data_IF_913860966784
#
_entry.id   IF_913860966784
#
_cell.length_a   1.000
_cell.length_b   1.000
_cell.length_c   1.000
_cell.angle_alpha   90.00
_cell.angle_beta   90.00
_cell.angle_gamma   90.00
#
_symmetry.space_group_name_H-M   'P 1'
#
loop_
_entity.id
_entity.type
_entity.pdbx_description
1 polymer ?
#
# COMPACT_ATOMS: atom_id res chain seq x y z
N UNK A 1 19.17 -1.08 23.57
CA UNK A 1 20.19 -1.35 23.14
C UNK A 1 20.03 -0.82 21.80
N UNK A 2 20.81 0.25 21.30
CA UNK A 2 20.75 0.28 19.73
C UNK A 2 21.64 -0.26 19.35
N UNK A 3 20.93 -1.20 18.13
CA UNK A 3 22.06 -1.53 17.14
C UNK A 3 22.32 -1.19 15.87
N UNK A 4 23.77 -1.30 15.70
CA UNK A 4 24.11 -0.60 14.10
C UNK A 4 23.83 -1.87 13.11
N UNK A 5 22.62 -1.37 12.51
CA UNK A 5 21.82 -2.21 11.58
C UNK A 5 22.66 -2.10 10.00
N UNK A 6 23.46 -1.07 9.82
CA UNK A 6 24.01 -1.00 8.97
C UNK A 6 24.88 -0.62 8.99
N UNK A 7 26.10 -0.68 7.79
CA UNK A 7 27.71 -0.51 8.02
C UNK A 7 28.02 0.40 7.20
N UNK A 8 28.95 1.27 7.86
CA UNK A 8 29.83 2.26 7.14
C UNK A 8 29.71 2.60 5.92
N UNK A 9 29.46 1.31 5.44
CA UNK A 9 29.70 1.47 3.64
C UNK A 9 27.94 1.89 3.20
N UNK A 10 27.28 1.02 3.55
CA UNK A 10 25.70 0.96 3.32
C UNK A 10 25.64 2.21 3.36
N UNK A 11 25.59 2.81 4.74
CA UNK A 11 25.12 4.75 5.42
C UNK A 11 25.78 5.54 4.00
N UNK A 12 26.67 5.37 3.98
CA UNK A 12 27.15 6.23 2.79
C UNK A 12 26.81 6.01 1.90
N UNK A 13 26.62 4.59 1.05
CA UNK A 13 25.75 4.65 -0.56
C UNK A 13 24.19 4.88 -0.18
N UNK A 14 23.74 4.99 0.97
CA UNK A 14 22.47 5.23 1.30
C UNK A 14 22.31 6.60 1.02
N UNK A 15 23.35 7.79 1.68
CA UNK A 15 23.00 9.10 1.91
C UNK A 15 23.95 9.67 0.42
N UNK A 16 24.31 9.01 -0.04
CA UNK A 16 25.07 9.16 -1.59
C UNK A 16 24.12 9.62 -2.41
N UNK A 17 22.78 8.00 -2.61
CA UNK A 17 21.64 7.94 -3.42
C UNK A 17 20.65 9.42 -2.95
N UNK A 18 20.24 9.40 -1.55
CA UNK A 18 19.75 10.55 -1.05
C UNK A 18 20.42 11.51 -1.45
N UNK A 19 21.74 11.91 -1.78
CA UNK A 19 22.02 13.02 -2.09
C UNK A 19 21.76 13.54 -3.77
N UNK A 20 22.11 12.59 -4.56
CA UNK A 20 21.62 12.32 -5.83
C UNK A 20 20.71 12.32 -6.42
N UNK A 21 19.36 12.80 -5.29
CA UNK A 21 18.25 13.24 -5.48
C UNK A 21 17.82 14.61 -5.27
N UNK A 22 19.09 15.42 -4.32
CA UNK A 22 18.86 16.09 -3.86
C UNK A 22 18.53 16.61 -2.29
N UNK A 23 18.68 15.71 -1.73
CA UNK A 23 18.04 15.57 -0.42
C UNK A 23 17.65 15.29 0.25
N UNK A 24 17.09 15.18 1.47
CA UNK A 24 15.92 14.71 2.19
C UNK A 24 14.48 15.98 1.75
N UNK A 25 15.42 17.43 1.97
CA UNK A 25 14.53 18.23 2.21
C UNK A 25 13.84 18.25 0.62
N UNK A 26 14.46 18.48 -0.41
CA UNK A 26 14.30 18.76 -1.71
C UNK A 26 13.40 17.31 -2.14
N UNK A 27 13.36 16.18 -1.64
CA UNK A 27 12.33 15.06 -1.96
C UNK A 27 11.02 15.32 -1.28
N UNK A 28 10.99 15.69 0.02
CA UNK A 28 10.17 15.99 0.74
C UNK A 28 9.47 17.41 0.10
N UNK A 29 9.90 17.99 0.16
CA UNK A 29 8.75 19.64 -0.98
C UNK A 29 8.91 18.85 -2.06
N UNK A 30 8.95 18.13 -2.78
CA UNK A 30 8.97 17.41 -3.94
C UNK A 30 7.39 16.80 -4.05
N UNK A 31 7.84 15.72 -2.76
CA UNK A 31 6.98 14.87 -2.82
C UNK A 31 5.57 15.55 -2.61
N UNK A 32 5.36 16.66 -1.61
CA UNK A 32 4.25 17.45 -1.14
C UNK A 32 3.24 18.31 -2.18
N UNK A 33 4.31 18.75 -2.85
CA UNK A 33 3.96 19.95 -4.25
C UNK A 33 3.11 18.63 -4.67
N UNK A 34 3.32 17.72 -5.23
CA UNK A 34 2.97 16.67 -5.84
C UNK A 34 1.91 15.94 -5.20
N UNK A 35 1.39 16.07 -4.13
CA UNK A 35 0.08 15.49 -3.57
C UNK A 35 -1.36 16.34 -3.86
N UNK A 36 -0.54 17.91 -3.83
CA UNK A 36 -1.91 18.94 -4.56
C UNK A 36 -2.37 18.86 -5.60
N UNK A 37 -3.89 18.71 -5.51
CA UNK A 37 -4.89 18.11 -6.14
C UNK A 37 -4.72 18.64 -7.49
N UNK A 38 -4.25 19.96 -7.37
CA UNK A 38 -4.62 20.89 -8.74
C UNK A 38 -3.06 21.32 -9.30
N UNK A 39 -1.77 20.38 -8.87
CA UNK A 39 -0.77 20.20 -9.41
C UNK A 39 -1.00 18.65 -10.22
N UNK A 40 -1.66 18.31 -9.61
CA UNK A 40 -1.86 16.73 -10.28
C UNK A 40 -2.97 16.72 -11.46
N UNK A 41 -3.60 17.28 -11.20
CA UNK A 41 -4.70 18.06 -12.26
C UNK A 41 -4.04 18.71 -13.80
N UNK A 42 -3.19 19.53 -12.69
CA UNK A 42 -2.10 20.28 -14.07
C UNK A 42 -1.60 19.47 -14.96
N UNK A 43 -0.48 18.78 -13.89
CA UNK A 43 0.51 17.49 -15.02
C UNK A 43 -0.53 16.82 -15.64
N UNK A 44 -1.55 16.42 -15.38
CA UNK A 44 -2.31 15.52 -16.25
C UNK A 44 -3.43 16.00 -17.71
N UNK A 45 -3.32 17.40 -17.59
CA UNK A 45 -4.26 18.03 -18.67
C UNK A 45 -3.85 17.49 -20.01
N UNK A 46 -2.26 17.21 -20.40
CA UNK A 46 -1.91 16.98 -21.43
C UNK A 46 -1.67 15.55 -21.72
N UNK A 47 -2.21 14.54 -21.01
CA UNK A 47 -2.39 13.08 -21.35
C UNK A 47 -3.97 12.50 -21.39
N UNK A 48 -4.05 11.54 -21.66
CA UNK A 48 -5.54 10.63 -22.57
C UNK A 48 -6.13 10.42 -20.72
N UNK A 49 -5.77 10.19 -19.42
CA UNK A 49 -6.31 10.59 -18.37
C UNK A 49 -6.55 11.78 -17.82
N UNK A 50 -7.10 12.83 -19.03
CA UNK A 50 -8.08 14.12 -18.23
C UNK A 50 -9.36 14.15 -18.12
N UNK A 51 -9.96 12.81 -19.49
CA UNK A 51 -11.23 13.15 -19.83
C UNK A 51 -11.81 12.50 -18.64
N UNK A 52 -10.93 11.06 -17.56
CA UNK A 52 -11.72 10.21 -17.14
C UNK A 52 -11.44 10.81 -15.47
N UNK A 53 -10.39 11.89 -15.48
CA UNK A 53 -10.24 13.17 -14.01
C UNK A 53 -11.87 13.75 -14.06
N UNK A 54 -12.17 14.08 -15.08
CA UNK A 54 -13.53 14.98 -14.86
C UNK A 54 -14.42 14.53 -14.67
N UNK A 55 -14.92 12.87 -15.58
CA UNK A 55 -15.51 11.73 -14.92
C UNK A 55 -15.76 11.14 -13.64
N UNK A 56 -14.24 11.64 -13.38
CA UNK A 56 -14.12 10.82 -11.71
C UNK A 56 -14.83 12.11 -10.75
N UNK A 57 -14.86 13.09 -10.77
CA UNK A 57 -15.31 14.57 -10.32
C UNK A 57 -17.11 14.35 -10.05
N UNK A 58 -17.64 13.93 -11.48
CA UNK A 58 -18.91 13.67 -11.51
C UNK A 58 -19.16 12.59 -10.58
N UNK A 59 -18.73 11.82 -10.76
CA UNK A 59 -18.97 9.92 -10.23
C UNK A 59 -19.20 10.30 -8.76
N UNK A 60 -17.56 11.14 -8.22
CA UNK A 60 -17.57 11.16 -6.79
C UNK A 60 -19.50 11.26 -6.06
N UNK A 61 -19.96 12.80 -6.76
CA UNK A 61 -20.84 13.15 -6.12
C UNK A 61 -22.09 12.51 -5.92
N UNK A 62 -22.07 11.19 -6.66
CA UNK A 62 -23.59 10.18 -6.61
C UNK A 62 -23.20 8.85 -5.16
N UNK A 63 -21.56 8.94 -4.59
CA UNK A 63 -21.20 7.84 -3.72
C UNK A 63 -22.17 7.82 -2.42
N UNK A 64 -22.50 7.08 -2.04
CA UNK A 64 -23.10 6.51 -0.92
C UNK A 64 -22.85 7.33 -0.15
N UNK A 65 -23.25 7.78 1.15
CA UNK A 65 -22.93 8.61 2.61
C UNK A 65 -23.06 7.43 3.70
N UNK A 66 -22.07 6.98 4.68
CA UNK A 66 -22.07 6.28 5.48
C UNK A 66 -23.45 6.70 6.94
N UNK A 67 -23.79 8.07 6.83
CA UNK A 67 -24.36 8.63 7.68
C UNK A 67 -25.89 8.54 7.36
N UNK A 68 -25.96 8.57 5.89
CA UNK A 68 -27.37 7.89 5.34
C UNK A 68 -28.05 6.49 5.81
N UNK A 69 -26.58 5.55 5.88
CA UNK A 69 -26.86 4.19 6.77
C UNK A 69 -26.90 4.68 8.08
N UNK A 70 -26.03 4.90 8.67
CA UNK A 70 -26.31 5.35 10.53
C UNK A 70 -27.72 5.91 10.83
N UNK A 71 -28.10 6.67 9.94
CA UNK A 71 -29.65 7.40 10.20
C UNK A 71 -30.42 6.58 10.33
N UNK A 72 -30.31 5.53 9.47
CA UNK A 72 -31.44 4.63 8.91
C UNK A 72 -31.23 3.26 9.84
N UNK A 73 -30.13 3.12 10.38
CA UNK A 73 -30.03 1.75 10.98
C UNK A 73 -29.56 2.21 12.32
N UNK A 74 -30.20 3.24 12.76
CA UNK A 74 -29.71 4.02 14.21
C UNK A 74 -28.74 3.03 15.37
N UNK A 75 -27.93 3.25 14.06
CA UNK A 75 -26.30 3.44 14.62
C UNK A 75 -26.35 4.32 15.63
N UNK A 76 -25.49 3.44 16.73
CA UNK A 76 -24.76 4.15 18.01
C UNK A 76 -23.53 3.30 18.37
N UNK A 77 -22.46 4.38 18.54
CA UNK A 77 -21.05 3.91 18.82
C UNK A 77 -21.08 3.28 20.35
N UNK A 78 -20.26 2.25 20.30
CA UNK A 78 -19.85 1.89 22.38
C UNK A 78 -18.36 2.35 22.59
N UNK A 79 -18.70 2.80 23.41
CA UNK A 79 -17.22 3.78 24.50
C UNK A 79 -16.47 2.26 24.65
N UNK A 80 -14.89 2.39 24.46
CA UNK A 80 -14.13 1.59 24.73
C UNK A 80 -13.85 0.27 23.46
N UNK A 81 -14.64 0.50 22.37
CA UNK A 81 -14.37 -0.29 21.45
C UNK A 81 -13.21 0.06 20.43
N UNK A 82 -12.65 -0.47 19.93
CA UNK A 82 -11.80 -0.26 18.92
C UNK A 82 -12.23 0.36 17.84
N UNK A 83 -11.14 1.35 17.09
CA UNK A 83 -11.94 1.61 15.39
C UNK A 83 -11.31 0.70 14.40
N UNK A 84 -12.20 0.09 13.45
CA UNK A 84 -11.89 -0.26 12.27
C UNK A 84 -11.57 0.42 10.98
N UNK A 85 -10.40 0.30 10.55
CA UNK A 85 -9.80 1.11 9.20
C UNK A 85 -10.04 -0.04 7.67
N UNK A 86 -11.18 0.95 7.13
CA UNK A 86 -11.10 -0.14 5.44
C UNK A 86 -10.13 0.36 4.88
N UNK A 87 -9.61 -1.18 4.49
CA UNK A 87 -8.87 -1.44 2.90
C UNK A 87 -8.93 -2.23 2.31
N UNK A 88 -8.51 -1.79 1.25
CA UNK A 88 -8.83 -3.09 -0.11
C UNK A 88 -7.64 -2.94 -0.89
N UNK A 89 -7.50 -4.01 -1.63
CA UNK A 89 -6.10 -4.43 -2.34
C UNK A 89 -6.37 -4.42 -3.78
N UNK A 90 -5.49 -4.51 -4.57
CA UNK A 90 -5.36 -4.75 -5.90
C UNK A 90 -5.72 -4.01 -7.26
N UNK A 91 -5.64 -2.71 -6.78
CA UNK A 91 -5.70 -1.69 -7.99
C UNK A 91 -4.70 -1.58 -8.79
N UNK A 92 -5.06 -1.29 -10.11
CA UNK A 92 -4.32 -1.80 -11.24
C UNK A 92 -3.77 -0.41 -12.41
N UNK A 93 -3.91 0.76 -11.44
CA UNK A 93 -3.96 2.26 -12.51
C UNK A 93 -5.22 2.46 -12.62
N UNK A 94 -5.21 3.32 -13.76
CA UNK A 94 -6.15 4.65 -13.47
C UNK A 94 -7.54 3.97 -14.40
N UNK A 95 -7.20 3.09 -15.39
CA UNK A 95 -8.93 2.87 -15.76
C UNK A 95 -9.20 1.98 -14.78
N UNK A 96 -9.16 0.63 -14.41
CA UNK A 96 -9.25 0.11 -13.31
C UNK A 96 -10.16 0.67 -11.95
N UNK A 97 -9.40 2.07 -11.86
CA UNK A 97 -9.86 2.29 -10.58
C UNK A 97 -11.29 3.46 -10.92
N UNK A 98 -11.39 3.91 -12.33
CA UNK A 98 -12.74 4.91 -12.61
C UNK A 98 -13.66 3.37 -12.51
N UNK A 99 -13.04 2.70 -13.41
CA UNK A 99 -14.26 1.47 -14.11
C UNK A 99 -14.88 1.50 -12.46
N UNK A 100 -13.76 1.14 -11.15
CA UNK A 100 -14.20 0.60 -9.75
C UNK A 100 -15.21 1.83 -9.44
N UNK A 101 -14.97 3.18 -9.77
CA UNK A 101 -15.72 4.23 -9.39
C UNK A 101 -17.44 3.84 -9.79
N UNK A 102 -17.15 3.95 -11.34
CA UNK A 102 -17.94 3.57 -12.18
C UNK A 102 -19.47 2.95 -11.00
N UNK A 103 -18.86 1.89 -11.25
CA UNK A 103 -19.72 0.53 -9.95
C UNK A 103 -20.45 1.09 -8.97
N UNK A 104 -19.32 1.97 -8.28
CA UNK A 104 -19.60 2.47 -6.93
C UNK A 104 -20.68 3.54 -7.15
N UNK A 105 -20.72 4.08 -8.09
CA UNK A 105 -21.48 5.10 -8.53
C UNK A 105 -23.07 4.25 -8.89
N UNK A 106 -22.61 3.34 -9.49
CA UNK A 106 -23.98 2.36 -10.24
C UNK A 106 -24.79 1.34 -8.81
N UNK A 107 -24.02 1.33 -7.58
CA UNK A 107 -23.99 0.74 -6.78
C UNK A 107 -25.57 1.62 -5.39
N UNK A 108 -25.42 2.78 -5.75
CA UNK A 108 -26.53 3.96 -5.00
C UNK A 108 -27.89 3.33 -4.14
N UNK A 109 -28.28 2.62 -5.70
CA UNK A 109 -29.74 2.07 -5.82
C UNK A 109 -29.81 1.10 -5.36
N UNK A 110 -28.96 0.07 -4.94
CA UNK A 110 -29.04 -1.18 -4.62
C UNK A 110 -29.07 -1.59 -3.14
N UNK A 111 -29.41 -2.73 -3.16
CA UNK A 111 -29.60 -3.10 -1.21
C UNK A 111 -28.15 -2.56 -0.43
N UNK A 112 -27.16 -3.06 -1.23
CA UNK A 112 -26.14 -2.55 -0.27
C UNK A 112 -25.11 -1.01 -0.92
N UNK A 113 -25.31 -0.03 -0.90
CA UNK A 113 -24.44 0.92 -1.37
C UNK A 113 -23.34 0.88 -1.21
N UNK A 114 -22.27 0.57 -1.74
CA UNK A 114 -20.89 0.72 -1.61
C UNK A 114 -20.19 1.70 -0.91
N UNK A 115 -19.89 1.81 0.02
CA UNK A 115 -19.19 2.84 0.69
C UNK A 115 -17.13 2.59 0.38
N UNK A 116 -16.34 3.52 0.23
CA UNK A 116 -15.40 3.91 -0.26
C UNK A 116 -14.07 3.53 0.78
N UNK A 117 -13.22 2.61 0.53
CA UNK A 117 -12.36 2.52 1.75
C UNK A 117 -11.65 3.54 2.52
N UNK A 118 -11.01 3.54 3.90
CA UNK A 118 -10.49 4.81 3.76
C UNK A 118 -8.70 4.61 3.32
N UNK A 119 -8.56 3.33 2.62
CA UNK A 119 -7.36 2.89 2.27
C UNK A 119 -7.60 1.81 0.57
N UNK A 120 -6.13 2.62 0.42
CA UNK A 120 -5.93 1.62 -1.10
C UNK A 120 -4.79 0.80 -1.51
N UNK A 121 -4.49 -0.14 -2.02
CA UNK A 121 -3.26 -0.74 -2.44
C UNK A 121 -3.21 -1.02 -3.78
N UNK A 122 -2.51 -0.38 -4.56
CA UNK A 122 -1.76 -0.68 -5.86
C UNK A 122 -0.98 -2.13 -5.94
N UNK A 123 -1.45 -3.30 -7.19
CA UNK A 123 -1.21 -4.19 -7.11
C UNK A 123 -0.07 -4.12 -8.64
N UNK A 124 0.65 -2.88 -9.15
CA UNK A 124 0.93 -2.77 -10.46
C UNK A 124 2.62 -2.98 -10.05
N UNK A 125 3.17 -3.38 -10.99
CA UNK A 125 4.92 -3.29 -11.12
C UNK A 125 5.25 -1.88 -11.14
N UNK A 126 5.88 -1.50 -10.62
CA UNK A 126 6.46 0.03 -10.08
C UNK A 126 7.19 0.28 -12.05
N UNK A 127 7.04 -0.03 -12.83
CA UNK A 127 7.47 0.37 -14.43
C UNK A 127 7.75 1.96 -14.46
N UNK A 128 8.99 1.98 -15.34
CA UNK A 128 8.75 3.73 -16.04
C UNK A 128 7.38 3.88 -16.58
N UNK A 129 7.01 3.32 -17.38
CA UNK A 129 6.09 3.52 -17.99
C UNK A 129 4.41 4.19 -17.13
N UNK A 130 4.47 2.92 -16.50
CA UNK A 130 3.81 2.94 -15.16
C UNK A 130 3.60 4.45 -14.36
N UNK A 131 5.54 5.12 -13.81
CA UNK A 131 5.01 6.08 -13.13
C UNK A 131 5.34 7.34 -14.36
N UNK A 132 5.82 7.33 -15.33
CA UNK A 132 5.69 8.41 -15.88
C UNK A 132 4.60 9.05 -17.20
N UNK A 133 4.09 7.90 -17.40
CA UNK A 133 3.08 8.15 -18.62
C UNK A 133 1.76 8.87 -18.23
N UNK A 134 1.58 9.16 -16.72
CA UNK A 134 0.66 9.69 -15.88
C UNK A 134 -0.40 8.86 -15.31
N UNK A 135 -0.23 7.36 -15.83
CA UNK A 135 -1.36 6.12 -15.04
C UNK A 135 -1.05 6.03 -13.86
N UNK A 136 0.07 6.06 -12.90
CA UNK A 136 0.04 6.07 -11.82
C UNK A 136 -0.90 7.39 -11.04
N UNK A 137 -0.58 8.39 -11.38
CA UNK A 137 -0.43 10.28 -10.89
C UNK A 137 -2.32 10.03 -11.47
N UNK A 138 -2.70 9.88 -12.38
CA UNK A 138 -4.04 9.96 -12.55
C UNK A 138 -5.01 8.44 -11.46
N UNK A 139 -4.85 7.37 -10.84
CA UNK A 139 -4.57 6.86 -10.26
C UNK A 139 -4.90 7.13 -8.71
N UNK A 140 -3.82 8.15 -8.12
CA UNK A 140 -3.62 8.57 -7.33
C UNK A 140 -4.89 10.03 -7.10
N UNK A 141 -4.61 10.65 -8.21
CA UNK A 141 -5.71 11.77 -8.30
C UNK A 141 -6.90 11.34 -8.00
N UNK A 142 -7.76 10.15 -8.76
CA UNK A 142 -8.75 9.63 -8.16
C UNK A 142 -8.95 8.95 -7.20
N UNK A 143 -8.13 8.32 -6.26
CA UNK A 143 -8.02 8.16 -5.04
C UNK A 143 -8.47 9.19 -3.82
N UNK A 144 -7.03 9.98 -4.00
CA UNK A 144 -6.58 10.61 -2.58
C UNK A 144 -7.05 12.06 -2.68
N UNK A 145 -7.52 12.53 -3.87
CA UNK A 145 -7.92 13.96 -3.88
C UNK A 145 -9.61 13.89 -4.37
N UNK A 146 -9.87 12.84 -5.36
CA UNK A 146 -11.48 12.71 -5.15
C UNK A 146 -12.30 12.20 -4.68
N UNK A 147 -11.83 10.82 -4.54
CA UNK A 147 -12.18 9.89 -3.33
C UNK A 147 -11.96 10.56 -1.74
N UNK A 148 -11.11 11.09 -1.74
CA UNK A 148 -10.56 11.27 -0.23
C UNK A 148 -9.93 10.25 0.25
N UNK A 149 -9.43 9.31 -0.63
CA UNK A 149 -9.11 7.93 0.28
C UNK A 149 -7.86 8.57 1.14
N UNK A 150 -7.56 7.79 2.53
CA UNK A 150 -6.63 8.66 3.61
C UNK A 150 -5.41 7.73 3.05
N UNK A 151 -4.95 7.13 2.40
CA UNK A 151 -3.46 6.48 2.07
C UNK A 151 -3.92 5.61 0.87
N UNK A 152 -2.71 5.41 -0.22
CA UNK A 152 -3.13 5.04 -1.00
C UNK A 152 -1.82 4.45 -1.41
N UNK A 153 -0.93 3.13 -0.97
CA UNK A 153 0.33 2.46 -1.66
C UNK A 153 0.08 1.88 -2.87
N UNK A 154 1.31 2.04 -3.68
CA UNK A 154 2.09 1.41 -4.63
C UNK A 154 2.70 0.34 -3.84
N UNK A 155 3.13 -0.56 -4.83
CA UNK A 155 3.62 -1.90 -4.57
C UNK A 155 5.04 -1.16 -5.78
N UNK A 156 6.27 -1.74 -4.66
CA UNK A 156 6.96 -1.48 -5.93
C UNK A 156 8.39 -2.87 -5.71
N UNK A 157 8.42 -3.76 -6.32
CA UNK A 157 9.06 -4.76 -6.20
C UNK A 157 10.78 -4.60 -7.16
N UNK A 158 11.96 -5.04 -5.81
CA UNK A 158 12.94 -4.83 -6.14
C UNK A 158 13.58 -5.70 -7.53
N UNK A 159 12.86 -6.29 -8.11
CA UNK A 159 12.93 -7.45 -8.86
C UNK A 159 11.96 -7.05 -10.60
N UNK A 160 11.53 -5.63 -10.34
CA UNK A 160 11.21 -4.96 -11.51
C UNK A 160 12.25 -4.50 -12.55
N UNK A 161 12.49 -5.18 -13.86
CA UNK A 161 12.80 -5.22 -14.79
C UNK A 161 12.88 -3.42 -15.05
N UNK A 162 14.07 -2.97 -15.67
CA UNK A 162 14.35 -1.31 -15.54
C UNK A 162 15.04 -0.96 -16.58
N UNK A 163 15.33 0.15 -17.24
CA UNK A 163 16.33 0.88 -18.36
C UNK A 163 18.15 -0.01 -17.49
N UNK A 164 18.72 -0.39 -18.09
CA UNK A 164 19.92 -0.38 -18.16
C UNK A 164 20.79 0.85 -17.49
N UNK A 165 20.22 2.19 -17.90
CA UNK A 165 20.31 3.51 -17.75
C UNK A 165 20.61 3.55 -16.04
N UNK A 166 18.89 3.42 -15.57
CA UNK A 166 18.80 3.61 -14.50
C UNK A 166 19.84 2.78 -12.89
N UNK A 167 19.95 1.76 -13.64
CA UNK A 167 21.29 0.68 -12.84
C UNK A 167 22.45 1.95 -13.03
N UNK A 168 23.04 2.24 -13.99
CA UNK A 168 24.12 3.10 -14.24
C UNK A 168 23.90 4.66 -13.56
N UNK A 169 22.79 5.07 -13.39
CA UNK A 169 22.78 5.96 -12.73
C UNK A 169 23.00 5.97 -11.10
N UNK A 170 22.34 4.84 -10.48
CA UNK A 170 22.67 4.87 -8.98
C UNK A 170 23.73 4.29 -8.80
N UNK A 171 24.81 3.66 -9.72
CA UNK A 171 26.21 3.36 -9.68
C UNK A 171 27.28 4.30 -9.46
N UNK A 172 26.71 5.26 -10.57
CA UNK A 172 27.42 6.39 -10.33
C UNK A 172 27.04 7.24 -9.08
N UNK A 173 25.85 7.37 -8.43
CA UNK A 173 25.75 8.04 -7.38
C UNK A 173 26.64 7.34 -6.11
N UNK A 174 26.39 6.15 -5.95
CA UNK A 174 26.61 5.30 -4.49
C UNK A 174 28.28 4.89 -5.13
N UNK A 175 28.15 4.57 -6.43
CA UNK A 175 29.95 3.55 -6.62
C UNK A 175 29.80 2.25 -5.93
N UNK A 176 28.47 1.45 -6.00
CA UNK A 176 28.40 0.05 -5.91
C UNK A 176 28.11 0.23 -7.47
N UNK A 177 28.17 -1.45 -7.39
CA UNK A 177 28.40 -2.09 -8.83
C UNK A 177 27.19 -2.97 -8.84
N UNK A 178 26.35 -3.21 -9.76
CA UNK A 178 25.05 -4.32 -9.39
C UNK A 178 25.06 -5.01 -10.71
N UNK A 179 24.69 -6.78 -10.35
CA UNK A 179 25.14 -7.72 -11.09
C UNK A 179 23.71 -7.44 -11.72
N UNK A 180 23.68 -7.49 -13.18
CA UNK A 180 22.41 -8.14 -13.89
C UNK A 180 21.82 -8.09 -14.90
N UNK A 181 21.29 -9.34 -15.73
CA UNK A 181 20.40 -10.08 -16.60
C UNK A 181 19.83 -9.09 -17.42
N UNK A 182 19.88 -9.24 -18.82
CA UNK A 182 18.75 -8.85 -19.75
C UNK A 182 17.58 -9.29 -19.76
N UNK A 183 16.42 -8.36 -20.06
CA UNK A 183 14.86 -8.92 -19.71
C UNK A 183 14.07 -8.59 -20.53
N UNK A 184 14.62 -8.07 -22.21
CA UNK A 184 13.70 -7.95 -23.53
C UNK A 184 13.78 -6.75 -23.34
N UNK A 185 13.66 -6.07 -24.70
CA UNK A 185 12.74 -4.50 -24.91
C UNK A 185 13.99 -3.40 -24.06
N UNK A 186 15.01 -3.61 -24.40
CA UNK A 186 16.23 -3.04 -23.30
C UNK A 186 16.02 -2.89 -21.99
N UNK A 187 15.36 -3.64 -21.57
CA UNK A 187 14.91 -3.71 -19.76
C UNK A 187 16.30 -4.92 -19.48
N UNK A 188 16.69 -4.50 -18.24
CA UNK A 188 17.59 -5.33 -17.32
C UNK A 188 16.83 -5.77 -15.79
N UNK A 189 16.96 -6.56 -15.36
CA UNK A 189 16.63 -7.26 -14.13
C UNK A 189 18.10 -7.71 -13.10
N UNK A 190 17.71 -7.42 -12.23
CA UNK A 190 18.92 -7.83 -11.13
C UNK A 190 19.08 -8.89 -10.66
N UNK A 191 20.26 -9.92 -10.74
CA UNK A 191 20.89 -11.07 -10.57
C UNK A 191 20.47 -11.36 -9.15
N UNK A 192 19.42 -11.36 -8.26
CA UNK A 192 19.37 -12.12 -6.79
C UNK A 192 19.67 -13.30 -6.75
N UNK A 193 20.82 -12.88 -5.69
CA UNK A 193 21.81 -14.33 -5.21
C UNK A 193 20.91 -15.30 -4.40
N UNK A 194 19.71 -14.77 -3.58
CA UNK A 194 18.93 -15.72 -2.77
C UNK A 194 17.82 -15.46 -2.44
N UNK A 195 17.53 -16.04 -4.35
CA UNK A 195 15.98 -16.01 -4.55
C UNK A 195 15.23 -17.47 -3.42
N UNK A 196 14.41 -17.33 -2.53
CA UNK A 196 14.32 -18.19 -1.49
C UNK A 196 13.84 -19.91 -2.25
N UNK A 197 13.77 -20.40 -1.25
CA UNK A 197 13.87 -22.05 -1.58
C UNK A 197 12.68 -22.24 -2.50
N UNK A 198 12.60 -23.70 -2.72
CA UNK A 198 11.69 -24.72 -3.90
C UNK A 198 9.65 -24.72 -3.44
N UNK A 199 9.25 -23.30 -2.80
CA UNK A 199 8.31 -23.72 -2.49
C UNK A 199 7.39 -22.34 -2.73
N UNK A 200 8.58 -21.22 -3.86
CA UNK A 200 7.54 -20.75 -4.01
C UNK A 200 7.56 -19.35 -3.88
N UNK A 201 8.18 -18.37 -4.24
CA UNK A 201 9.09 -17.45 -4.11
C UNK A 201 8.03 -15.65 -4.33
N UNK A 202 7.28 -15.69 -3.52
CA UNK A 202 6.51 -14.63 -3.01
C UNK A 202 6.71 -14.09 -1.52
N UNK A 203 8.11 -14.81 -1.18
CA UNK A 203 8.72 -14.76 0.35
C UNK A 203 9.96 -14.71 0.22
N UNK A 204 10.56 -13.95 0.39
CA UNK A 204 11.83 -13.53 0.52
C UNK A 204 12.64 -13.52 -0.10
N UNK A 205 12.93 -12.54 -1.40
CA UNK A 205 14.22 -12.24 -1.32
C UNK A 205 14.83 -11.37 -0.99
N UNK A 206 16.04 -12.62 -0.07
CA UNK A 206 16.65 -11.52 0.51
C UNK A 206 17.93 -10.70 -0.47
N UNK A 207 17.44 -9.48 -0.04
CA UNK A 207 17.98 -8.64 -0.82
C UNK A 207 19.35 -8.45 -0.48
N UNK A 208 19.93 -9.19 -1.02
CA UNK A 208 22.06 -9.38 -0.90
C UNK A 208 22.30 -8.25 -2.19
N UNK A 209 23.90 -7.72 -2.16
CA UNK A 209 24.52 -7.48 -3.28
C UNK A 209 23.80 -5.70 -3.39
N UNK A 210 23.44 -5.02 -2.37
CA UNK A 210 23.35 -3.78 -2.22
C UNK A 210 21.48 -3.13 -3.20
N UNK A 211 20.64 -4.30 -3.25
CA UNK A 211 19.91 -4.23 -4.18
C UNK A 211 18.84 -3.22 -3.45
N UNK A 212 19.16 -2.65 -2.34
CA UNK A 212 17.81 -2.28 -1.90
C UNK A 212 18.42 -0.40 -1.98
N UNK A 213 19.03 -0.29 -2.77
CA UNK A 213 19.62 0.95 -3.83
C UNK A 213 18.72 1.12 -4.49
N UNK A 214 18.36 -0.10 -5.21
CA UNK A 214 17.71 0.06 -6.44
C UNK A 214 16.18 0.10 -6.36
N UNK A 215 15.96 -0.12 -5.02
CA UNK A 215 14.43 -0.19 -4.02
C UNK A 215 14.07 1.34 -3.77
N UNK A 216 14.92 1.68 -3.07
CA UNK A 216 14.90 3.23 -2.65
C UNK A 216 15.44 4.10 -3.86
N UNK A 217 15.86 3.87 -4.94
CA UNK A 217 15.74 4.74 -6.44
C UNK A 217 14.11 4.66 -6.26
N UNK A 218 13.99 3.65 -6.83
CA UNK A 218 12.46 3.48 -7.50
C UNK A 218 11.39 4.19 -6.59
N UNK A 219 11.51 4.08 -5.37
CA UNK A 219 10.26 4.68 -4.26
C UNK A 219 10.59 5.77 -4.57
N UNK A 220 12.03 6.41 -4.25
CA UNK A 220 11.91 7.90 -4.37
C UNK A 220 11.78 8.60 -5.71
N UNK A 221 11.85 8.17 -6.96
CA UNK A 221 11.38 8.67 -8.26
C UNK A 221 10.03 8.79 -8.47
N UNK A 222 9.03 7.48 -8.16
CA UNK A 222 7.58 7.62 -8.38
C UNK A 222 7.12 8.39 -7.11
N UNK A 223 7.50 8.69 -5.88
CA UNK A 223 7.15 9.60 -4.81
C UNK A 223 7.61 10.86 -5.29
N UNK A 224 8.95 11.32 -5.83
CA UNK A 224 8.72 12.54 -6.58
C UNK A 224 8.00 12.65 -7.63
N UNK A 225 7.88 11.99 -8.94
CA UNK A 225 7.04 12.70 -10.15
C UNK A 225 5.35 12.42 -9.46
N UNK A 226 4.61 11.82 -8.95
CA UNK A 226 3.43 11.56 -8.41
C UNK A 226 2.80 11.62 -6.55
N UNK A 227 4.09 11.84 -6.00
CA UNK A 227 3.64 12.24 -4.41
C UNK A 227 2.95 10.90 -3.69
N UNK A 228 3.11 9.69 -4.62
CA UNK A 228 2.72 7.84 -3.70
C UNK A 228 3.40 7.93 -2.95
N UNK A 229 2.64 6.98 -2.04
CA UNK A 229 3.28 5.99 -0.72
C UNK A 229 3.57 5.12 -1.49
N UNK A 230 3.83 3.88 -0.64
CA UNK A 230 4.44 2.50 -1.02
C UNK A 230 4.25 1.63 -0.21
N UNK A 231 3.81 -0.08 -0.84
CA UNK A 231 3.61 -0.98 -0.43
C UNK A 231 4.69 -1.90 -0.30
N UNK A 232 5.33 -2.16 0.91
CA UNK A 232 6.67 -2.34 0.75
C UNK A 232 6.57 -4.15 0.87
N UNK A 233 6.92 -5.34 -0.16
CA UNK A 233 7.24 -7.15 -0.04
C UNK A 233 8.35 -7.51 0.65
N UNK A 234 9.16 -7.50 2.09
CA UNK A 234 9.87 -6.92 2.34
C UNK A 234 10.76 -8.06 2.36
N UNK A 235 11.83 -7.76 2.36
CA UNK A 235 13.37 -7.87 3.02
C UNK A 235 14.25 -7.01 4.37
N UNK A 236 14.24 -7.99 5.25
CA UNK A 236 14.69 -7.39 6.46
C UNK A 236 15.73 -6.59 6.01
N UNK A 237 16.56 -6.48 4.66
CA UNK A 237 17.36 -5.25 4.37
C UNK A 237 17.10 -4.47 4.18
N UNK A 238 15.90 -4.59 3.23
CA UNK A 238 15.38 -3.26 2.43
C UNK A 238 14.34 -2.73 3.90
N UNK A 239 13.63 -3.31 5.14
CA UNK A 239 13.25 -2.56 5.74
C UNK A 239 14.15 -2.00 6.58
N UNK A 240 14.94 -2.09 7.11
CA UNK A 240 15.98 -1.13 7.82
C UNK A 240 16.63 -0.20 7.00
N UNK A 241 16.93 -0.45 5.75
CA UNK A 241 17.84 0.90 4.43
C UNK A 241 16.67 1.61 4.82
N UNK A 242 15.26 1.35 4.16
CA UNK A 242 13.69 2.11 4.22
C UNK A 242 14.07 3.09 5.68
N UNK A 243 13.65 2.34 6.74
CA UNK A 243 13.90 3.54 7.75
C UNK A 243 15.64 4.06 8.21
N UNK A 244 16.51 3.68 7.73
CA UNK A 244 17.51 5.00 7.59
C UNK A 244 17.06 5.77 6.86
N UNK A 245 16.80 5.76 5.59
CA UNK A 245 16.70 6.27 4.37
C UNK A 245 15.46 7.67 4.34
N UNK A 246 14.82 6.96 5.25
CA UNK A 246 13.77 8.06 5.07
C UNK A 246 13.21 8.49 6.88
N UNK A 247 13.79 8.74 7.76
CA UNK A 247 13.94 9.11 8.88
C UNK A 247 13.87 10.74 8.88
N UNK A 248 14.62 10.99 7.87
CA UNK A 248 14.80 12.66 7.51
C UNK A 248 13.74 13.11 6.34
N UNK A 249 12.28 12.41 5.59
CA UNK A 249 11.83 12.45 4.60
C UNK A 249 10.46 12.28 5.16
N UNK A 250 9.75 13.20 5.70
CA UNK A 250 8.59 12.81 6.77
C UNK A 250 7.43 12.65 5.95
N UNK A 251 7.23 12.71 4.50
CA UNK A 251 6.30 12.51 4.27
C UNK A 251 6.48 11.41 2.85
N UNK A 252 7.47 10.53 3.27
CA UNK A 252 7.98 9.13 2.64
C UNK A 252 7.27 7.93 3.79
N UNK A 253 6.44 7.62 3.53
CA UNK A 253 5.81 6.17 3.96
C UNK A 253 5.61 5.41 3.81
N UNK A 254 6.36 4.18 3.80
CA UNK A 254 5.36 2.84 3.84
C UNK A 254 4.85 2.13 4.58
N UNK A 255 4.07 1.11 3.70
CA UNK A 255 3.14 -0.06 4.91
C UNK A 255 4.41 -1.69 4.34
N UNK A 256 4.22 -2.31 5.30
CA UNK A 256 5.10 -3.75 5.51
C UNK A 256 4.00 -4.60 5.37
N UNK A 257 4.13 -5.44 4.29
CA UNK A 257 3.45 -6.64 3.78
C UNK A 257 3.87 -7.91 4.64
N UNK A 258 2.92 -8.90 5.11
CA UNK A 258 3.02 -9.99 5.97
C UNK A 258 3.53 -10.97 5.52
N UNK A 259 3.80 -11.36 4.03
CA UNK A 259 4.49 -12.25 3.37
C UNK A 259 5.65 -12.75 4.03
N UNK A 260 6.57 -11.69 4.63
CA UNK A 260 7.85 -12.49 4.97
C UNK A 260 8.03 -11.72 6.27
N UNK A 261 7.29 -10.88 7.25
CA UNK A 261 8.15 -10.00 7.96
C UNK A 261 7.59 -10.34 9.80
N UNK A 262 6.50 -10.54 9.59
CA UNK A 262 5.75 -10.32 10.82
C UNK A 262 4.49 -11.45 11.16
N UNK A 263 4.85 -13.14 11.40
CA UNK A 263 4.28 -14.27 11.32
C UNK A 263 4.04 -14.31 13.20
N UNK A 264 4.85 -13.64 13.48
CA UNK A 264 4.98 -13.90 15.11
C UNK A 264 5.54 -12.68 16.13
N UNK A 265 5.42 -12.55 17.49
CA UNK A 265 5.74 -11.47 18.23
C UNK A 265 6.85 -11.46 18.26
N UNK A 266 7.57 -12.25 18.30
CA UNK A 266 9.46 -12.24 18.38
C UNK A 266 9.52 -11.03 17.29
N UNK A 267 9.06 -11.76 15.64
CA UNK A 267 9.35 -10.80 14.63
C UNK A 267 8.80 -9.26 14.28
N UNK A 268 7.70 -9.05 15.15
CA UNK A 268 7.53 -8.22 15.67
C UNK A 268 8.12 -7.29 16.63
N UNK A 269 8.36 -7.40 17.38
CA UNK A 269 9.55 -6.89 18.43
C UNK A 269 11.04 -6.56 17.25
N UNK A 270 11.51 -7.62 16.94
CA UNK A 270 12.34 -6.98 15.48
C UNK A 270 12.17 -5.83 14.83
N UNK A 271 11.21 -6.13 14.53
CA UNK A 271 10.73 -4.53 13.44
C UNK A 271 10.79 -3.40 14.28
N UNK A 272 10.19 -3.60 15.62
CA UNK A 272 10.15 -2.49 16.78
C UNK A 272 11.17 -2.20 17.02
N UNK A 273 12.26 -2.99 17.22
CA UNK A 273 14.07 -2.77 17.20
C UNK A 273 14.44 -2.03 16.20
N UNK A 274 13.98 -2.36 15.35
CA UNK A 274 14.53 -1.62 13.88
C UNK A 274 14.10 -0.10 13.55
N UNK A 275 13.40 0.22 13.64
CA UNK A 275 12.21 1.38 13.68
C UNK A 275 12.66 2.13 14.87
N UNK A 276 12.73 1.81 16.18
CA UNK A 276 13.35 2.35 17.44
C UNK A 276 14.79 3.27 16.94
N UNK A 277 15.39 2.36 16.33
CA UNK A 277 16.92 2.51 15.79
C UNK A 277 17.30 3.89 15.36
N UNK A 278 15.60 3.88 13.81
CA UNK A 278 15.78 5.20 12.73
C UNK A 278 14.31 5.83 12.63
N UNK A 279 14.01 6.28 13.96
CA UNK A 279 13.01 6.70 14.45
C UNK A 279 13.35 8.08 13.40
N UNK A 280 11.99 8.91 13.32
CA UNK A 280 12.22 10.41 13.12
C UNK A 280 12.09 11.50 14.36
N UNK A 281 12.60 12.63 14.20
CA UNK A 281 12.45 13.28 15.27
C UNK A 281 11.48 13.51 16.08
N UNK A 282 10.03 13.27 15.39
CA UNK A 282 8.77 13.25 16.24
C UNK A 282 8.76 12.10 16.92
N UNK A 283 9.33 11.12 16.65
CA UNK A 283 9.20 9.65 17.41
C UNK A 283 8.15 8.62 16.54
N UNK A 284 8.14 9.17 15.22
CA UNK A 284 7.22 7.98 14.44
C UNK A 284 8.39 7.51 13.42
N UNK A 285 7.58 6.35 12.94
CA UNK A 285 8.56 5.36 12.19
C UNK A 285 8.51 5.70 10.47
N UNK A 286 9.14 5.86 9.65
CA UNK A 286 8.97 5.77 8.10
C UNK A 286 7.92 4.34 7.87
N UNK A 287 7.63 3.58 8.53
CA UNK A 287 6.31 2.60 8.00
C UNK A 287 5.66 2.62 9.22
N UNK A 288 4.65 2.59 8.43
CA UNK A 288 3.09 3.44 9.45
C UNK A 288 2.18 2.20 9.31
N UNK A 289 2.58 1.10 8.86
CA UNK A 289 1.50 0.04 8.86
C UNK A 289 2.18 -0.98 8.76
N UNK A 290 1.99 -2.20 9.49
CA UNK A 290 2.36 -3.52 9.88
C UNK A 290 1.31 -4.65 9.96
N UNK A 291 1.22 -5.22 8.77
CA UNK A 291 0.24 -6.43 8.79
C UNK A 291 0.59 -8.04 9.45
N UNK A 292 -0.22 -8.08 10.25
CA UNK A 292 -0.01 -9.56 11.31
C UNK A 292 -1.09 -10.42 11.33
N UNK A 293 -2.19 -10.05 11.10
CA UNK A 293 -3.34 -10.90 11.19
C UNK A 293 -3.21 -12.50 10.66
N UNK A 294 -2.94 -12.80 9.52
CA UNK A 294 -3.38 -13.77 8.68
C UNK A 294 -2.44 -15.00 9.53
N UNK A 295 -1.39 -14.62 10.27
CA UNK A 295 -0.86 -15.96 11.04
C UNK A 295 -0.99 -15.91 12.73
N UNK A 296 -1.81 -15.11 12.57
CA UNK A 296 -2.03 -15.28 14.44
C UNK A 296 -3.75 -15.05 14.89
N UNK A 297 -4.06 -15.69 15.68
CA UNK A 297 -5.18 -15.63 16.60
C UNK A 297 -5.68 -14.01 16.90
N UNK A 298 -6.66 -13.61 17.04
CA UNK A 298 -7.58 -12.43 17.72
C UNK A 298 -6.54 -12.38 19.26
N UNK A 299 -6.20 -13.05 19.81
CA UNK A 299 -5.88 -12.97 21.51
C UNK A 299 -3.98 -12.66 20.83
N UNK A 300 -3.11 -13.26 19.84
CA UNK A 300 -1.76 -12.64 19.50
C UNK A 300 -2.22 -11.40 19.12
N UNK A 301 -2.80 -10.94 18.23
CA UNK A 301 -3.12 -9.64 17.48
C UNK A 301 -3.58 -8.40 18.55
N UNK A 302 -4.04 -8.46 19.70
CA UNK A 302 -4.18 -7.71 20.76
C UNK A 302 -2.77 -7.90 21.55
N UNK A 303 -2.47 -8.82 21.28
CA UNK A 303 -0.99 -8.76 22.63
C UNK A 303 0.28 -8.08 21.41
N UNK A 304 -0.13 -8.24 20.53
CA UNK A 304 1.07 -7.07 19.40
C UNK A 304 0.19 -5.83 19.23
N UNK A 305 -0.82 -5.49 19.36
CA UNK A 305 -0.82 -4.19 19.86
C UNK A 305 -0.86 -3.57 20.85
N UNK A 306 -0.53 -4.14 22.44
CA UNK A 306 -0.60 -3.70 23.49
C UNK A 306 1.27 -3.51 23.79
N UNK A 307 1.67 -4.20 22.77
CA UNK A 307 3.32 -4.51 22.62
C UNK A 307 3.43 -3.00 22.03
N UNK A 308 2.72 -2.78 21.24
CA UNK A 308 3.02 -1.58 20.51
C UNK A 308 3.07 -0.44 20.40
N UNK A 309 1.61 -0.28 21.35
CA UNK A 309 1.70 0.72 22.79
C UNK A 309 2.45 0.97 24.03
N UNK A 310 3.18 -0.14 24.00
CA UNK A 310 3.71 0.08 25.26
C UNK A 310 5.65 0.19 24.59
N UNK A 311 5.61 0.47 23.47
CA UNK A 311 6.77 0.77 22.54
C UNK A 311 6.53 2.39 22.55
N UNK A 312 8.09 2.23 21.92
CA UNK A 312 8.35 4.59 21.62
C UNK A 312 8.19 4.49 20.54
N UNK A 313 7.38 3.77 19.62
CA UNK A 313 7.56 3.95 18.30
C UNK A 313 5.97 4.22 17.75
N UNK A 314 5.58 6.01 17.43
CA UNK A 314 4.40 6.36 17.17
C UNK A 314 3.88 6.24 15.92
N UNK A 315 2.68 6.34 16.05
CA UNK A 315 1.78 6.29 14.02
C UNK A 315 1.89 5.32 13.41
N UNK A 316 1.68 3.95 14.25
CA UNK A 316 1.79 2.77 13.63
C UNK A 316 0.60 2.28 13.35
N UNK A 317 0.42 1.90 12.82
CA UNK A 317 -1.23 1.18 12.38
C UNK A 317 -0.69 -0.63 12.56
N UNK A 318 -1.89 -1.44 12.68
CA UNK A 318 -1.67 -3.03 12.86
C UNK A 318 -2.74 -3.27 11.45
N UNK A 319 -2.60 -4.30 10.75
CA UNK A 319 -3.43 -4.77 9.61
C UNK A 319 -3.75 -5.95 9.88
N UNK A 320 -4.58 -6.76 9.60
CA UNK A 320 -5.16 -8.30 9.16
C UNK A 320 -6.11 -8.13 7.38
N UNK A 321 -5.56 -9.27 7.20
CA UNK A 321 -6.51 -9.78 6.01
C UNK A 321 -7.79 -10.44 6.46
N UNK A 322 -8.82 -10.02 5.94
CA UNK A 322 -10.21 -10.84 6.34
C UNK A 322 -10.62 -11.82 5.71
N UNK A 323 -10.57 -11.76 4.51
CA UNK A 323 -10.20 -12.80 3.25
C UNK A 323 -9.46 -12.44 2.51
N UNK A 324 -8.76 -13.76 2.12
CA UNK A 324 -7.49 -13.71 0.99
C UNK A 324 -7.74 -14.46 0.18
N UNK A 325 -7.17 -14.23 -1.38
CA UNK A 325 -6.65 -15.60 -2.35
C UNK A 325 -6.77 -16.79 -1.91
N UNK A 326 -7.84 -17.76 -2.75
CA UNK A 326 -6.93 -19.20 -2.54
C UNK A 326 -6.15 -19.57 -2.92
N UNK A 327 -5.32 -18.29 -4.45
CA UNK A 327 -3.87 -18.93 -4.43
C UNK A 327 -2.73 -17.98 -3.77
N UNK A 328 -3.44 -17.27 -2.58
CA UNK A 328 -2.28 -16.65 -1.56
C UNK A 328 -2.40 -17.57 -0.47
N UNK A 329 -3.20 -18.29 -0.13
CA UNK A 329 -3.46 -19.03 0.83
C UNK A 329 -4.29 -19.89 1.21
N UNK A 330 -4.70 -20.09 2.00
CA UNK A 330 -6.54 -20.82 2.93
C UNK A 330 -7.24 -20.90 2.01
N UNK A 331 -8.35 -21.58 0.91
CA UNK A 331 -8.93 -20.94 0.54
C UNK A 331 -10.32 -20.93 1.03
N UNK A 332 -10.40 -21.39 2.33
CA UNK A 332 -11.29 -21.11 3.11
C UNK A 332 -11.16 -20.02 4.06
N UNK A 333 -9.54 -19.25 3.86
CA UNK A 333 -9.21 -18.00 5.00
C UNK A 333 -10.47 -16.92 5.24
N UNK A 334 -11.08 -16.92 6.63
CA UNK A 334 -11.69 -15.94 7.01
C UNK A 334 -11.77 -15.74 8.65
N UNK A 335 -11.65 -14.63 8.41
CA UNK A 335 -10.90 -13.77 9.83
C UNK A 335 -11.89 -12.51 10.53
N UNK A 336 -13.24 -12.83 9.72
CA UNK A 336 -14.26 -11.83 10.61
C UNK A 336 -14.29 -11.99 11.66
N UNK A 337 -14.57 -13.00 12.26
CA UNK A 337 -14.67 -13.28 13.64
C UNK A 337 -13.35 -12.77 14.51
N UNK A 338 -12.79 -13.61 13.89
CA UNK A 338 -11.21 -13.01 14.91
C UNK A 338 -11.05 -11.04 14.92
N UNK A 339 -11.21 -10.63 13.81
CA UNK A 339 -11.55 -8.93 13.46
C UNK A 339 -12.19 -8.35 14.56
N UNK A 340 -13.63 -9.16 14.83
CA UNK A 340 -14.90 -8.79 16.04
C UNK A 340 -13.68 -8.70 17.78
N UNK A 341 -13.79 -10.17 17.55
CA UNK A 341 -12.72 -9.80 18.88
C UNK A 341 -11.76 -8.47 18.90
N UNK A 342 -10.72 -8.77 18.30
CA UNK A 342 -9.99 -7.73 18.40
C UNK A 342 -10.70 -6.08 18.67
N UNK A 343 -11.06 -5.95 17.64
CA UNK A 343 -12.43 -4.33 17.37
C UNK A 343 -13.28 -4.30 19.23
N UNK A 344 -13.51 -5.12 19.43
CA UNK A 344 -14.89 -5.79 20.84
C UNK A 344 -13.68 -5.56 21.77
N UNK A 345 -12.25 -5.54 22.01
CA UNK A 345 -11.55 -5.74 23.32
C UNK A 345 -10.86 -4.26 23.08
N UNK A 346 -11.47 -3.08 22.41
CA UNK A 346 -11.08 -1.96 22.35
C UNK A 346 -9.62 -1.18 21.60
N UNK A 347 -9.14 -2.46 20.77
CA UNK A 347 -7.55 -2.12 19.86
C UNK A 347 -8.20 -2.08 18.16
N UNK A 348 -7.18 -0.81 17.85
CA UNK A 348 -7.56 -0.55 16.70
C UNK A 348 -7.21 -1.38 15.77
N UNK A 349 -7.83 -1.56 14.55
CA UNK A 349 -7.68 -2.67 13.16
C UNK A 349 -7.72 -2.16 12.08
N UNK A 350 -7.02 -2.50 11.26
CA UNK A 350 -6.75 -1.84 9.62
C UNK A 350 -7.17 -3.23 8.77
N UNK A 351 -8.72 -3.56 8.59
CA UNK A 351 -8.68 -5.24 7.64
C UNK A 351 -8.88 -4.60 6.54
N UNK A 352 -8.33 -5.68 5.91
CA UNK A 352 -7.76 -5.37 4.47
C UNK A 352 -8.52 -6.81 3.71
N UNK A 353 -9.11 -6.57 2.64
CA UNK A 353 -9.28 -7.45 1.51
C UNK A 353 -8.39 -7.40 0.35
N UNK A 354 -7.66 -8.53 -0.18
CA UNK A 354 -7.79 -9.28 -0.78
C UNK A 354 -8.36 -9.56 -1.53
N UNK A 355 -9.11 -9.97 -1.52
CA UNK A 355 -10.60 -10.82 -2.12
C UNK A 355 -11.66 -10.91 -1.28
N UNK A 356 -12.54 -10.91 -2.18
CA UNK A 356 -14.63 -10.76 -1.92
C UNK A 356 -14.78 -12.34 -1.29
N UNK A 357 -13.85 -13.40 -1.54
CA UNK A 357 -13.82 -14.46 -0.66
C UNK A 357 -15.17 -15.34 -2.04
N UNK A 358 -14.86 -15.12 -3.37
CA UNK A 358 -15.13 -15.89 -4.44
C UNK A 358 -13.75 -15.84 -5.29
N UNK A 359 -13.87 -16.80 -6.58
CA UNK A 359 -13.19 -17.01 -7.48
C UNK A 359 -13.39 -16.20 -8.41
N UNK A 360 -12.80 -15.26 -9.13
CA UNK A 360 -13.27 -14.13 -10.42
C UNK A 360 -12.17 -14.22 -11.56
N UNK A 361 -12.38 -14.32 -12.71
CA UNK A 361 -11.23 -14.40 -13.82
C UNK A 361 -10.69 -12.66 -13.25
N UNK A 362 -9.30 -12.68 -14.00
CA UNK A 362 -8.79 -11.32 -13.45
C UNK A 362 -8.60 -10.79 -12.03
N UNK A 363 -9.01 -11.44 -11.11
CA UNK A 363 -8.15 -11.30 -9.33
C UNK A 363 -7.45 -11.02 -9.80
N UNK A 364 -7.02 -10.13 -8.27
CA UNK A 364 -5.85 -9.60 -8.66
C UNK A 364 -4.15 -10.25 -8.80
N UNK A 365 -4.02 -11.25 -9.06
CA UNK A 365 -2.61 -12.26 -8.96
C UNK A 365 -2.92 -12.53 -10.35
N UNK A 366 -3.89 -13.01 -11.25
CA UNK A 366 -3.86 -13.01 -12.38
C UNK A 366 -3.43 -11.76 -13.00
N UNK A 367 -4.41 -10.60 -12.85
CA UNK A 367 -4.25 -9.68 -13.47
C UNK A 367 -2.63 -8.65 -12.95
N UNK A 368 -2.44 -8.92 -12.17
CA UNK A 368 -1.09 -8.40 -11.55
C UNK A 368 0.33 -8.77 -12.95
N UNK A 369 -0.03 -9.83 -13.39
CA UNK A 369 1.00 -10.20 -14.25
C UNK A 369 0.89 -10.05 -15.83
N UNK A 370 0.07 -9.70 -16.17
CA UNK A 370 -0.57 -8.99 -17.45
C UNK A 370 0.40 -8.18 -17.92
N UNK A 371 0.62 -7.89 -19.45
CA UNK A 371 1.06 -6.98 -19.91
C UNK A 371 0.32 -5.65 -19.69
N UNK A 372 0.88 -4.24 -19.64
CA UNK A 372 -0.03 -3.31 -19.97
C UNK A 372 -1.37 -3.27 -21.12
N UNK A 373 -0.67 -3.32 -22.27
CA UNK A 373 -1.56 -3.68 -23.30
C UNK A 373 -3.32 -4.82 -22.77
N UNK A 374 -2.43 -5.57 -22.25
CA UNK A 374 -3.81 -6.88 -21.78
C UNK A 374 -4.39 -6.43 -20.59
N UNK A 375 -3.91 -5.39 -19.72
CA UNK A 375 -4.38 -4.82 -18.69
C UNK A 375 -5.53 -3.82 -18.77
N UNK A 376 -5.09 -3.40 -20.12
CA UNK A 376 -5.93 -1.75 -20.50
C UNK A 376 -7.01 -2.50 -21.63
N UNK A 377 -6.48 -3.92 -21.83
CA UNK A 377 -8.21 -4.37 -22.89
C UNK A 377 -9.35 -4.89 -21.76
N UNK A 378 -8.66 -5.40 -20.62
CA UNK A 378 -9.30 -6.04 -19.17
C UNK A 378 -9.62 -5.26 -18.25
N UNK A 379 -9.74 -3.81 -18.56
CA UNK A 379 -9.51 -2.64 -17.16
C UNK A 379 -11.03 -2.95 -16.65
N UNK A 380 -12.25 -3.21 -17.51
CA UNK A 380 -13.71 -3.20 -16.96
C UNK A 380 -14.26 -4.74 -15.95
N UNK A 381 -13.13 -5.84 -16.03
CA UNK A 381 -13.06 -6.87 -16.04
C UNK A 381 -12.47 -6.52 -14.22
N UNK A 382 -11.27 -6.46 -14.50
CA UNK A 382 -10.50 -6.05 -13.63
C UNK A 382 -11.22 -4.58 -12.28
N UNK A 383 -12.16 -3.65 -12.70
CA UNK A 383 -12.59 -3.32 -11.90
C UNK A 383 -13.61 -3.73 -11.38
N UNK A 384 -13.88 -4.47 -12.04
CA UNK A 384 -15.45 -5.28 -11.49
C UNK A 384 -14.84 -6.06 -10.10
N UNK A 385 -13.80 -6.73 -10.29
CA UNK A 385 -12.88 -7.36 -9.06
C UNK A 385 -12.60 -6.43 -7.98
N UNK A 386 -12.46 -5.38 -7.97
CA UNK A 386 -12.46 -4.41 -7.33
C UNK A 386 -13.47 -4.15 -6.96
N UNK A 387 -14.14 -3.32 -7.51
CA UNK A 387 -16.00 -3.25 -6.79
C UNK A 387 -16.43 -4.13 -6.24
N UNK A 388 -16.10 -5.74 -6.45
CA UNK A 388 -16.59 -6.76 -5.32
C UNK A 388 -16.01 -7.04 -3.68
N UNK A 389 -14.87 -6.48 -4.06
CA UNK A 389 -13.82 -6.60 -3.21
C UNK A 389 -13.93 -5.52 -2.26
N UNK A 390 -14.80 -4.26 -2.39
CA UNK A 390 -14.87 -2.80 -2.04
C UNK A 390 -16.99 -3.46 -1.68
N UNK A 391 -17.62 -3.92 -1.85
CA UNK A 391 -18.36 -4.11 -1.55
C UNK A 391 -18.72 -5.29 -0.54
N UNK A 392 -17.52 -6.28 -0.55
CA UNK A 392 -17.62 -6.49 0.44
C UNK A 392 -16.94 -6.08 1.47
N UNK A 393 -16.02 -5.51 1.62
CA UNK A 393 -15.35 -4.16 2.60
C UNK A 393 -16.29 -3.67 3.07
N UNK A 394 -17.59 -3.33 2.76
CA UNK A 394 -18.91 -2.42 2.81
C UNK A 394 -19.50 -3.48 3.99
N UNK A 395 -19.86 -4.53 3.48
CA UNK A 395 -20.75 -5.34 4.06
C UNK A 395 -20.16 -5.53 5.54
N UNK A 396 -19.21 -6.00 6.00
CA UNK A 396 -18.19 -6.40 7.05
C UNK A 396 -18.28 -4.42 8.33
N UNK A 397 -17.89 -3.59 7.30
CA UNK A 397 -18.19 -2.36 7.42
C UNK A 397 -19.20 -2.01 8.70
N UNK A 398 -20.12 -2.06 7.82
CA UNK A 398 -22.12 -2.22 8.28
C UNK A 398 -22.08 -3.04 9.30
N UNK A 399 -21.49 -4.21 9.23
CA UNK A 399 -21.85 -5.13 10.38
C UNK A 399 -21.00 -4.56 11.84
N UNK A 400 -19.52 -3.92 11.56
CA UNK A 400 -18.88 -3.01 13.21
C UNK A 400 -19.83 -2.29 13.16
N UNK A 401 -20.59 -1.38 12.36
CA UNK A 401 -21.11 -0.23 12.34
C UNK A 401 -22.28 -0.75 13.40
N UNK A 402 -22.64 -2.12 12.52
CA UNK A 402 -24.12 -2.52 13.26
C UNK A 402 -24.00 -2.88 14.99
N UNK A 403 -22.43 -3.33 15.43
CA UNK A 403 -21.92 -3.43 16.57
C UNK A 403 -21.51 -2.17 17.24
N UNK A 404 -21.94 -1.18 17.03
CA UNK A 404 -20.99 0.34 17.62
C UNK A 404 -20.00 -0.04 17.62
N UNK A 405 -18.86 -0.19 16.92
CA UNK A 405 -17.70 -0.11 16.32
C UNK A 405 -17.21 0.85 15.38
N UNK A 406 -16.67 1.86 15.76
CA UNK A 406 -16.40 2.98 15.19
C UNK A 406 -15.83 2.70 13.60
N UNK A 407 -16.14 2.93 11.89
CA UNK A 407 -15.22 2.64 11.08
C UNK A 407 -14.81 3.90 10.66
N UNK A 408 -13.56 3.58 10.09
CA UNK A 408 -12.88 4.73 8.74
C UNK A 408 -13.10 4.27 7.79
N UNK A 409 -13.61 5.24 6.55
CA UNK A 409 -14.14 5.36 5.50
C UNK A 409 -13.13 5.97 4.48
N UNK A 410 -12.94 6.36 3.33
CA UNK A 410 -12.49 7.63 2.60
C UNK A 410 -13.84 8.79 2.95
N UNK A 411 -13.12 10.02 2.66
CA UNK A 411 -13.56 11.17 3.26
C UNK A 411 -15.07 11.26 1.68
N UNK A 412 -15.31 11.03 0.78
CA UNK A 412 -16.32 10.90 0.14
C UNK A 412 -17.29 9.73 0.24
N UNK A 413 -17.44 9.29 1.53
CA UNK A 413 -18.37 9.07 2.00
C UNK A 413 -19.01 8.90 3.15
N UNK A 414 -18.32 10.58 3.83
CA UNK A 414 -18.99 11.22 4.25
C UNK A 414 -19.57 12.75 3.64
N UNK A 415 -20.26 13.18 4.78
CA UNK A 415 -21.37 14.88 4.09
C UNK A 415 -20.02 15.50 4.64
#
# INVERSE_FOLDING_TARGET
MKYRLLSDRDEKAIDALKQSHGGAKTISETIEKMRDYQTRKKALAGTEYRGMIGEAEELVKTFAKVEDFEERSGISYQEGRGTATAQVSGFQGARVTHHCMKRISESVDTEIPVLVPAEMISVVALTEDYVYNGNLMATLTMAENIMGVNWFCSTNLVGTPLPEKRFKEVEKATGVRFKTEPAGDGLVKLVLANQGTFFGNFGGIEVSNDNHLIYLDGITRAAKTTGANFFLNPSWSTIVAVCYYARDIPNLYIKVSMLLSTQNLVQLRMLLNIMAEYLRENGTSPIREINIGNAVTAENFIRCSEELAASDVKGLDLAAHILINPDLGRADFDWFEESLKVLESGHDLTFKYESDGQRRNYDTMEAYFLPEEERKAHAAEIGDVIYYKTLRCTKHAREYMTRGIPVKLARCSHR
#
